data_IF_962524153696
#
_entry.id   IF_962524153696
#
_cell.length_a   1.000
_cell.length_b   1.000
_cell.length_c   1.000
_cell.angle_alpha   90.00
_cell.angle_beta   90.00
_cell.angle_gamma   90.00
#
_symmetry.space_group_name_H-M   'P 1'
#
loop_
_entity.id
_entity.type
_entity.pdbx_description
1 polymer ?
#
# COMPACT_ATOMS: atom_id res chain seq x y z
N UNK A 1 45.10 32.43 -1.54
CA UNK A 1 44.86 31.67 -0.79
C UNK A 1 43.31 31.50 -0.64
N UNK A 2 42.48 31.46 -1.20
CA UNK A 2 41.08 32.09 -1.65
C UNK A 2 40.06 30.88 -1.79
N UNK A 3 39.59 30.02 -0.59
CA UNK A 3 39.10 28.80 -0.54
C UNK A 3 37.55 29.20 -0.64
N UNK A 4 36.82 29.25 -2.35
CA UNK A 4 35.59 29.08 -2.14
C UNK A 4 35.02 27.58 -1.66
N UNK A 5 33.99 27.29 -1.07
CA UNK A 5 33.63 26.07 -0.62
C UNK A 5 32.25 26.58 -1.27
N UNK A 6 31.81 25.53 -2.33
CA UNK A 6 30.96 25.23 -2.98
C UNK A 6 29.98 24.32 -2.47
N UNK A 7 28.80 25.02 -1.46
CA UNK A 7 27.31 24.35 -1.16
C UNK A 7 27.10 23.44 -2.18
N UNK A 8 27.38 22.21 -2.13
CA UNK A 8 26.76 21.06 -3.21
C UNK A 8 26.74 19.84 -2.95
N UNK A 9 26.22 19.60 -1.31
CA UNK A 9 26.03 18.42 -0.68
C UNK A 9 24.75 17.76 -0.58
N UNK A 10 23.80 18.20 -0.66
CA UNK A 10 22.39 17.90 -0.21
C UNK A 10 21.84 17.18 -0.76
N UNK A 11 22.02 17.25 -2.49
CA UNK A 11 21.41 16.41 -3.87
C UNK A 11 21.90 14.73 -3.52
N UNK A 12 22.97 14.58 -3.23
CA UNK A 12 23.84 13.05 -3.28
C UNK A 12 23.30 12.22 -2.48
N UNK A 13 23.11 12.97 -1.01
CA UNK A 13 22.73 11.74 0.53
C UNK A 13 21.14 11.10 -0.48
N UNK A 14 20.43 11.67 -0.64
CA UNK A 14 18.60 11.02 -1.34
C UNK A 14 19.05 10.17 -2.42
N UNK A 15 20.06 10.43 -3.63
CA UNK A 15 20.38 9.67 -4.50
C UNK A 15 20.66 8.31 -3.93
N UNK A 16 21.48 8.33 -2.68
CA UNK A 16 21.73 6.94 -2.05
C UNK A 16 20.81 6.48 -1.46
N UNK A 17 19.77 7.14 -0.86
CA UNK A 17 18.65 6.18 -0.32
C UNK A 17 17.67 5.84 -1.64
N UNK A 18 18.13 6.28 -2.41
CA UNK A 18 16.70 5.97 -3.71
C UNK A 18 18.10 4.33 -4.46
N UNK A 19 18.89 4.59 -4.31
CA UNK A 19 20.01 3.44 -4.96
C UNK A 19 19.72 2.26 -4.11
N UNK A 20 19.72 2.35 -2.51
CA UNK A 20 19.27 1.07 -1.87
C UNK A 20 18.57 0.33 -2.34
N UNK A 21 17.30 1.02 -3.35
CA UNK A 21 16.52 -0.05 -4.36
C UNK A 21 16.56 -0.20 -5.93
N UNK A 22 17.03 -1.57 -6.02
CA UNK A 22 17.18 -1.60 -7.37
C UNK A 22 16.72 -1.32 -8.44
N UNK A 23 17.43 0.09 -9.16
CA UNK A 23 16.77 0.31 -10.42
C UNK A 23 16.78 -1.01 -11.43
N UNK A 24 15.09 -1.08 -11.52
CA UNK A 24 14.82 -1.99 -12.51
C UNK A 24 15.26 -1.50 -14.18
N UNK A 25 15.80 -2.55 -14.91
CA UNK A 25 15.86 -2.58 -16.49
C UNK A 25 14.65 -3.36 -16.61
N UNK A 26 13.59 -2.83 -17.70
CA UNK A 26 12.72 -3.49 -18.18
C UNK A 26 13.41 -4.59 -18.96
N UNK A 27 13.13 -5.85 -17.92
CA UNK A 27 13.86 -7.32 -18.52
C UNK A 27 11.91 -7.67 -18.50
N UNK A 28 11.59 -8.31 -19.58
CA UNK A 28 9.84 -9.08 -19.30
C UNK A 28 10.34 -10.66 -18.30
N UNK A 29 10.00 -10.12 -17.46
CA UNK A 29 10.23 -11.40 -15.82
C UNK A 29 9.37 -12.02 -17.02
N UNK A 30 9.76 -13.72 -16.18
CA UNK A 30 8.71 -14.63 -16.95
C UNK A 30 7.34 -14.55 -16.29
N UNK A 31 6.52 -14.76 -17.17
CA UNK A 31 4.94 -15.35 -16.94
C UNK A 31 4.70 -16.66 -16.00
N UNK A 32 3.97 -15.96 -15.02
CA UNK A 32 3.88 -17.29 -14.28
C UNK A 32 2.58 -18.20 -14.52
N UNK A 33 2.82 -18.99 -13.81
CA UNK A 33 1.95 -20.34 -14.81
C UNK A 33 0.62 -19.84 -14.06
N UNK A 34 -0.78 -19.36 -14.64
CA UNK A 34 -2.35 -19.44 -14.16
C UNK A 34 -2.71 -20.38 -13.89
N UNK A 35 -3.12 -20.39 -12.34
CA UNK A 35 -4.00 -21.71 -12.03
C UNK A 35 -5.23 -21.53 -12.28
N UNK A 36 -5.94 -22.66 -11.83
CA UNK A 36 -7.69 -22.48 -11.40
C UNK A 36 -7.86 -22.36 -10.11
N UNK A 37 -9.26 -21.99 -9.78
CA UNK A 37 -9.96 -22.34 -8.20
C UNK A 37 -9.70 -23.29 -7.77
N UNK A 38 -10.17 -24.58 -9.04
CA UNK A 38 -10.39 -25.86 -8.58
C UNK A 38 -9.32 -26.64 -8.12
N UNK A 39 -7.62 -26.19 -8.52
CA UNK A 39 -6.77 -26.89 -8.65
C UNK A 39 -6.01 -25.80 -7.13
N UNK A 40 -6.42 -24.69 -6.86
CA UNK A 40 -5.99 -24.49 -5.79
C UNK A 40 -6.96 -25.14 -4.19
N UNK A 41 -8.11 -25.16 -4.32
CA UNK A 41 -8.58 -26.00 -3.29
C UNK A 41 -8.41 -27.24 -3.29
N UNK A 42 -7.83 -28.27 -4.14
CA UNK A 42 -7.30 -29.30 -4.12
C UNK A 42 -5.65 -29.34 -3.46
N UNK A 43 -5.18 -27.90 -3.23
CA UNK A 43 -3.64 -28.58 -2.79
C UNK A 43 -3.66 -29.12 -1.35
N UNK A 44 -3.01 -30.08 -1.48
CA UNK A 44 -1.96 -30.84 -0.46
C UNK A 44 -1.34 -30.08 0.63
N UNK A 45 -1.22 -30.22 1.58
CA UNK A 45 -0.67 -29.42 2.71
C UNK A 45 0.56 -28.77 2.56
N UNK A 46 1.67 -29.25 1.35
CA UNK A 46 2.70 -28.75 1.07
C UNK A 46 2.73 -27.05 0.46
N UNK A 47 2.23 -26.52 0.56
CA UNK A 47 1.74 -25.06 0.01
C UNK A 47 0.85 -24.44 0.79
N UNK A 48 1.20 -23.09 0.74
CA UNK A 48 0.58 -22.21 1.22
C UNK A 48 0.28 -20.71 0.35
N UNK A 49 -1.43 -20.45 0.25
CA UNK A 49 -1.94 -19.51 -0.04
C UNK A 49 -1.87 -18.29 -0.36
N UNK A 50 -0.97 -17.04 -0.50
CA UNK A 50 -0.67 -15.92 0.22
C UNK A 50 -1.07 -14.84 -1.00
N UNK A 51 -2.38 -14.37 -0.42
CA UNK A 51 -2.70 -12.63 -0.79
C UNK A 51 -1.62 -11.56 -0.93
N UNK A 52 -1.68 -11.12 -1.88
CA UNK A 52 -1.04 -9.99 -2.37
C UNK A 52 -1.94 -8.58 -2.61
N UNK A 53 -2.03 -7.95 -1.98
CA UNK A 53 -2.69 -6.46 -2.60
C UNK A 53 -1.71 -5.02 -2.74
N UNK A 54 -0.99 -4.83 -2.01
CA UNK A 54 0.20 -3.82 -2.27
C UNK A 54 1.25 -4.19 -3.29
N UNK A 55 2.99 -3.87 -2.40
CA UNK A 55 3.76 -3.63 -3.45
C UNK A 55 4.18 -5.73 -3.65
N UNK A 56 3.66 -6.22 -3.19
CA UNK A 56 3.76 -7.84 -3.67
C UNK A 56 3.18 -8.04 -4.87
N UNK A 57 2.31 -6.90 -5.63
CA UNK A 57 1.40 -7.08 -6.89
C UNK A 57 2.73 -6.90 -7.85
N UNK A 58 3.92 -6.27 -7.68
CA UNK A 58 5.19 -6.53 -8.75
C UNK A 58 5.92 -7.44 -8.61
N UNK A 59 6.51 -7.85 -9.63
CA UNK A 59 7.38 -9.12 -9.50
C UNK A 59 8.74 -8.43 -9.30
N UNK A 60 8.79 -6.89 -9.32
CA UNK A 60 9.92 -6.41 -8.97
C UNK A 60 10.21 -6.33 -7.40
N UNK A 61 8.69 -6.65 -6.89
CA UNK A 61 9.03 -6.67 -5.26
C UNK A 61 9.11 -8.29 -4.74
N UNK A 62 8.58 -9.02 -5.26
CA UNK A 62 7.57 -10.05 -4.96
C UNK A 62 9.22 -11.28 -5.43
N UNK A 63 9.03 -11.43 -6.33
CA UNK A 63 10.46 -11.91 -6.83
C UNK A 63 11.89 -11.93 -6.94
N UNK A 64 11.57 -10.32 -7.40
CA UNK A 64 12.92 -9.55 -7.05
C UNK A 64 13.57 -9.52 -5.61
N UNK A 65 12.79 -8.26 -5.21
CA UNK A 65 13.54 -8.03 -3.61
C UNK A 65 13.23 -8.91 -2.62
N UNK A 66 12.40 -9.55 -3.05
CA UNK A 66 12.56 -10.56 -1.36
C UNK A 66 12.63 -12.02 -1.70
N UNK A 67 12.95 -12.25 -3.24
CA UNK A 67 13.61 -13.57 -3.58
C UNK A 67 12.41 -14.66 -3.86
N UNK A 68 11.43 -14.40 -3.57
CA UNK A 68 10.08 -15.32 -3.68
C UNK A 68 9.84 -16.02 -4.79
N UNK A 69 9.88 -17.40 -5.24
CA UNK A 69 9.44 -18.18 -5.97
C UNK A 69 8.18 -19.00 -6.05
N UNK A 70 6.92 -17.86 -6.78
CA UNK A 70 5.97 -18.44 -6.49
C UNK A 70 5.58 -19.37 -7.64
N UNK A 71 4.75 -20.44 -6.80
CA UNK A 71 4.45 -22.12 -7.76
C UNK A 71 3.54 -21.71 -9.19
N UNK A 72 2.25 -20.60 -8.62
CA UNK A 72 1.39 -19.83 -9.31
C UNK A 72 0.74 -18.82 -8.92
N UNK A 73 -0.30 -18.33 -9.97
CA UNK A 73 -0.97 -16.57 -9.41
C UNK A 73 -2.19 -17.31 -10.31
N UNK A 74 -3.28 -16.78 -9.20
CA UNK A 74 -4.43 -16.56 -9.80
C UNK A 74 -4.97 -14.86 -9.46
N UNK A 75 -5.80 -14.30 -9.74
CA UNK A 75 -6.51 -12.71 -9.78
C UNK A 75 -7.88 -13.42 -9.19
N UNK A 76 -8.38 -12.45 -7.57
CA UNK A 76 -9.00 -12.80 -6.95
C UNK A 76 -9.51 -11.50 -6.75
N UNK A 77 -10.35 -11.69 -6.17
CA UNK A 77 -11.98 -10.81 -5.67
C UNK A 77 -11.78 -10.96 -4.38
N UNK A 78 -11.75 -9.81 -3.20
CA UNK A 78 -12.33 -10.44 -2.03
C UNK A 78 -13.28 -9.02 -0.92
N UNK A 79 -14.46 -9.47 -1.47
CA UNK A 79 -15.42 -8.72 -1.02
C UNK A 79 -15.53 -8.17 0.59
N UNK A 80 -14.62 -8.74 1.61
CA UNK A 80 -14.92 -8.35 2.88
C UNK A 80 -13.63 -7.52 3.31
N UNK A 81 -12.86 -6.89 2.14
CA UNK A 81 -11.85 -6.35 2.93
C UNK A 81 -11.82 -5.26 1.45
N UNK A 82 -11.35 -3.84 2.42
CA UNK A 82 -10.98 -2.58 1.40
C UNK A 82 -9.97 -2.65 1.45
N UNK A 83 -9.26 -2.33 0.27
CA UNK A 83 -8.30 -1.57 0.12
C UNK A 83 -7.78 0.26 0.71
N UNK A 84 -6.55 0.12 1.56
CA UNK A 84 -6.61 1.55 2.10
C UNK A 84 -5.53 1.75 1.97
N UNK A 85 -4.33 3.01 2.19
CA UNK A 85 -3.32 3.75 2.18
C UNK A 85 -3.08 4.51 3.78
N UNK A 86 -3.04 3.82 4.78
CA UNK A 86 -3.53 4.42 6.31
C UNK A 86 -1.91 3.46 6.74
N UNK A 87 -1.44 2.57 6.30
CA UNK A 87 -0.22 2.33 6.83
C UNK A 87 1.41 3.12 6.79
N UNK A 88 1.46 3.82 8.18
CA UNK A 88 2.52 5.07 8.26
C UNK A 88 4.05 4.90 7.64
N UNK A 89 4.74 5.53 6.31
CA UNK A 89 5.56 5.05 6.17
C UNK A 89 6.67 6.25 6.63
N UNK A 90 7.27 7.07 6.26
CA UNK A 90 7.73 8.68 6.91
C UNK A 90 7.31 9.78 5.71
N UNK A 91 7.40 10.93 7.26
CA UNK A 91 6.89 12.19 5.96
C UNK A 91 8.23 12.61 4.77
N UNK A 92 7.18 13.33 4.14
CA UNK A 92 8.50 13.78 3.08
C UNK A 92 8.99 13.24 2.28
N UNK A 93 8.65 11.95 2.22
CA UNK A 93 9.34 10.82 1.53
C UNK A 93 8.70 9.48 0.70
N UNK A 94 7.84 8.68 1.27
CA UNK A 94 7.10 7.53 1.71
C UNK A 94 5.75 7.82 3.08
N UNK A 95 4.92 8.68 2.88
CA UNK A 95 4.54 9.18 3.42
C UNK A 95 3.26 8.04 4.28
N UNK A 96 2.79 7.20 3.45
CA UNK A 96 2.13 6.17 3.85
C UNK A 96 1.96 4.91 2.65
N UNK A 97 1.80 3.85 3.40
CA UNK A 97 1.54 2.74 2.22
C UNK A 97 0.28 1.80 2.00
N UNK A 98 0.18 0.85 1.19
CA UNK A 98 -1.20 -0.02 1.24
C UNK A 98 -1.65 -0.59 2.41
N UNK A 99 -2.64 -0.88 2.97
CA UNK A 99 -3.46 -2.02 3.67
C UNK A 99 -4.52 -2.80 3.63
N UNK A 100 -5.43 -3.06 4.74
CA UNK A 100 -6.17 -3.69 4.39
C UNK A 100 -7.53 -3.30 5.48
N UNK A 101 -8.59 -3.17 5.34
CA UNK A 101 -9.78 -2.66 6.27
C UNK A 101 -10.69 -4.12 6.27
N UNK A 102 -10.99 -4.25 7.10
CA UNK A 102 -12.54 -5.34 6.84
C UNK A 102 -13.92 -4.19 6.86
N UNK A 103 -14.26 -4.72 5.42
CA UNK A 103 -15.66 -4.01 4.97
C UNK A 103 -16.39 -4.11 5.70
N UNK A 104 -16.83 -3.07 6.44
CA UNK A 104 -17.94 -2.49 7.48
C UNK A 104 -18.67 -1.79 6.04
N UNK A 105 -20.32 -1.41 6.74
CA UNK A 105 -21.01 -0.84 5.36
C UNK A 105 -20.45 0.55 6.33
N UNK A 106 -20.04 1.26 4.56
CA UNK A 106 -19.92 2.28 4.78
C UNK A 106 -20.34 3.27 5.39
N UNK A 107 -19.83 4.61 6.31
CA UNK A 107 -20.86 5.49 6.22
C UNK A 107 -20.69 6.44 5.41
N UNK A 108 -21.75 7.01 4.84
CA UNK A 108 -21.41 8.11 4.09
C UNK A 108 -19.76 9.07 3.81
N UNK A 109 -19.18 8.53 3.04
CA UNK A 109 -17.93 9.69 3.07
C UNK A 109 -18.33 10.73 2.63
N UNK A 110 -18.21 11.87 3.63
CA UNK A 110 -17.90 13.17 3.65
C UNK A 110 -16.86 13.71 2.99
N UNK A 111 -15.56 12.69 2.98
CA UNK A 111 -14.44 12.94 2.56
C UNK A 111 -13.75 12.29 1.13
N UNK A 112 -13.82 13.38 0.15
CA UNK A 112 -14.29 13.75 -1.35
C UNK A 112 -12.40 13.56 -1.58
N UNK A 113 -11.86 12.43 -1.35
CA UNK A 113 -10.42 11.76 -1.65
C UNK A 113 -10.58 10.50 -3.04
N UNK A 114 -10.40 10.52 -3.79
CA UNK A 114 -9.97 9.78 -5.00
C UNK A 114 -10.18 7.89 -4.55
N UNK A 115 -9.18 7.84 -3.23
CA UNK A 115 -9.12 6.74 -2.28
C UNK A 115 -10.06 6.04 -2.13
N UNK A 116 -11.32 6.84 -1.79
CA UNK A 116 -12.78 6.44 -1.30
C UNK A 116 -13.96 5.72 -2.51
N UNK A 117 -13.25 5.87 -3.55
CA UNK A 117 -14.01 5.81 -4.60
C UNK A 117 -14.00 4.42 -5.47
N UNK A 118 -13.46 3.43 -4.73
CA UNK A 118 -13.48 2.01 -4.98
C UNK A 118 -14.39 1.18 -3.65
N UNK A 119 -15.62 1.20 -3.89
CA UNK A 119 -16.67 0.17 -3.19
C UNK A 119 -16.73 -1.35 -3.24
N UNK A 120 -16.15 -1.39 -4.47
CA UNK A 120 -16.24 -2.80 -4.86
C UNK A 120 -15.46 -4.20 -4.18
N UNK A 121 -14.78 -3.64 -3.09
CA UNK A 121 -13.83 -4.62 -2.16
C UNK A 121 -12.53 -5.03 -3.13
N UNK A 122 -11.87 -5.79 -2.43
CA UNK A 122 -10.68 -5.72 -2.80
C UNK A 122 -10.46 -6.55 -4.41
N UNK A 123 -9.38 -6.08 -4.58
CA UNK A 123 -8.92 -6.87 -5.67
C UNK A 123 -7.55 -6.88 -5.43
N UNK A 124 -6.81 -8.22 -6.24
CA UNK A 124 -5.57 -8.84 -5.53
C UNK A 124 -4.91 -10.04 -6.51
N UNK A 125 -4.32 -10.45 -6.10
CA UNK A 125 -3.60 -11.96 -6.66
C UNK A 125 -3.00 -12.74 -5.42
N UNK A 126 -4.28 -13.97 -5.70
CA UNK A 126 -3.25 -15.04 -5.16
C UNK A 126 -2.16 -15.96 -5.46
N UNK A 127 -0.89 -15.83 -4.83
CA UNK A 127 0.29 -16.54 -5.04
C UNK A 127 0.22 -17.78 -4.34
N UNK A 128 0.28 -19.27 -4.76
CA UNK A 128 0.98 -20.37 -4.50
C UNK A 128 1.97 -20.49 -3.73
N UNK A 129 2.48 -20.46 -2.59
CA UNK A 129 4.21 -20.38 -2.10
C UNK A 129 4.84 -21.48 -1.17
N UNK A 130 5.72 -21.86 -1.51
CA UNK A 130 6.35 -22.74 -0.46
C UNK A 130 6.61 -22.55 1.14
N UNK A 131 6.37 -23.55 2.42
CA UNK A 131 6.52 -22.76 3.55
C UNK A 131 7.53 -21.83 3.81
N UNK A 132 8.86 -22.05 3.24
CA UNK A 132 9.78 -21.10 3.35
C UNK A 132 10.06 -19.94 2.81
N UNK A 133 9.18 -19.49 1.64
CA UNK A 133 9.04 -18.57 0.79
C UNK A 133 8.33 -17.58 1.62
N UNK A 134 6.72 -18.46 2.13
CA UNK A 134 5.94 -18.01 3.17
C UNK A 134 6.70 -17.08 4.59
N UNK A 135 7.59 -17.89 5.12
CA UNK A 135 8.60 -17.23 6.29
C UNK A 135 9.37 -16.25 5.89
N UNK A 136 9.74 -15.96 4.54
CA UNK A 136 10.35 -15.08 4.46
C UNK A 136 9.37 -13.80 4.07
N UNK A 137 8.19 -14.09 2.99
CA UNK A 137 7.36 -12.98 3.20
C UNK A 137 6.47 -12.49 4.93
N UNK A 138 6.29 -13.23 5.79
CA UNK A 138 5.97 -12.30 7.26
C UNK A 138 7.30 -11.71 7.42
N UNK A 139 8.89 -12.48 7.21
CA UNK A 139 9.67 -11.79 8.00
C UNK A 139 10.14 -10.30 7.45
N UNK A 140 9.89 -10.25 5.80
CA UNK A 140 9.93 -8.96 5.24
C UNK A 140 8.24 -7.59 5.23
N UNK A 141 7.36 -8.58 6.11
CA UNK A 141 6.07 -7.80 5.42
C UNK A 141 6.41 -7.16 7.09
N UNK A 142 6.96 -6.93 8.04
CA UNK A 142 6.43 -7.09 9.33
C UNK A 142 5.43 -8.02 10.03
N UNK A 143 5.12 -8.84 9.63
CA UNK A 143 4.06 -9.84 9.69
C UNK A 143 4.61 -10.46 11.47
N UNK A 144 4.32 -10.16 12.49
CA UNK A 144 4.02 -10.09 14.14
C UNK A 144 4.30 -9.13 14.42
N UNK A 145 4.86 -7.83 13.83
CA UNK A 145 4.87 -6.04 14.83
C UNK A 145 4.06 -5.65 14.03
N UNK A 146 3.64 -4.75 12.52
CA UNK A 146 2.76 -4.34 12.33
C UNK A 146 1.99 -5.17 12.04
N UNK A 147 1.86 -6.35 11.18
CA UNK A 147 1.03 -6.59 10.46
C UNK A 147 0.48 -8.29 11.25
N UNK A 148 -1.09 -8.22 11.35
CA UNK A 148 -1.17 -9.66 11.61
C UNK A 148 -1.81 -10.58 10.34
N UNK A 149 -1.02 -12.07 10.06
CA UNK A 149 -1.98 -13.11 9.87
C UNK A 149 -3.21 -13.30 9.85
N UNK A 150 -3.79 -12.98 8.83
CA UNK A 150 -5.69 -13.42 8.87
C UNK A 150 -5.81 -14.59 7.45
N UNK A 151 -6.67 -15.13 7.43
CA UNK A 151 -6.94 -15.88 6.06
C UNK A 151 -8.98 -15.40 6.43
N UNK A 152 -8.75 -14.93 4.42
CA UNK A 152 -9.79 -14.52 3.84
C UNK A 152 -10.43 -15.35 2.96
N UNK A 153 -11.56 -15.34 2.76
CA UNK A 153 -12.22 -15.26 1.65
C UNK A 153 -11.88 -15.08 -0.04
N UNK A 154 -11.32 -15.60 -0.70
CA UNK A 154 -10.72 -15.00 -1.79
C UNK A 154 -12.02 -15.83 -3.39
N UNK A 155 -12.86 -15.04 -3.97
CA UNK A 155 -13.19 -14.94 -5.61
C UNK A 155 -12.11 -15.03 -6.12
N UNK A 156 -12.13 -16.00 -7.25
CA UNK A 156 -11.20 -16.12 -8.65
C UNK A 156 -11.76 -15.27 -9.78
N UNK A 157 -11.26 -14.43 -9.92
CA UNK A 157 -11.67 -13.32 -11.40
C UNK A 157 -11.18 -14.14 -12.99
N UNK A 158 -12.42 -14.52 -13.62
CA UNK A 158 -11.60 -15.39 -14.59
C UNK A 158 -10.86 -14.22 -15.96
N UNK A 159 -10.21 -15.36 -15.90
CA UNK A 159 -8.70 -14.37 -17.35
C UNK A 159 -9.91 -13.44 -18.00
N UNK A 160 -9.19 -12.34 -18.41
CA UNK A 160 -9.69 -11.27 -19.39
C UNK A 160 -11.01 -10.55 -18.90
N UNK A 161 -11.52 -10.60 -17.50
CA UNK A 161 -12.51 -9.54 -16.98
C UNK A 161 -12.01 -8.26 -16.98
N UNK A 162 -12.92 -7.86 -17.53
CA UNK A 162 -12.95 -6.34 -17.73
C UNK A 162 -13.17 -5.23 -16.54
N UNK A 163 -14.41 -6.04 -15.92
CA UNK A 163 -15.06 -5.74 -14.49
C UNK A 163 -14.90 -6.41 -13.72
N UNK A 164 -15.24 -6.02 -12.17
CA UNK A 164 -15.88 -6.82 -10.89
C UNK A 164 -16.86 -6.41 -10.67
N UNK A 165 -18.26 -6.98 -10.41
CA UNK A 165 -19.15 -7.29 -9.43
C UNK A 165 -19.06 -6.98 -7.94
N UNK A 166 -19.76 -6.12 -7.67
CA UNK A 166 -19.12 -6.20 -5.91
C UNK A 166 -19.54 -7.61 -4.71
N UNK A 167 -20.33 -8.34 -5.87
CA UNK A 167 -21.30 -9.17 -5.28
C UNK A 167 -20.38 -10.38 -6.33
N UNK A 168 -19.83 -11.12 -5.90
CA UNK A 168 -18.86 -12.50 -6.43
C UNK A 168 -20.01 -13.55 -6.72
N UNK A 169 -20.01 -14.25 -7.87
CA UNK A 169 -20.65 -14.86 -8.02
C UNK A 169 -19.64 -16.64 -8.17
N UNK A 170 -19.57 -17.32 -7.56
CA UNK A 170 -18.49 -18.22 -6.96
C UNK A 170 -18.58 -19.18 -5.79
N UNK A 171 -17.72 -20.07 -5.83
CA UNK A 171 -17.41 -20.91 -4.26
C UNK A 171 -15.79 -20.24 -4.13
N UNK A 172 -15.90 -19.50 -2.89
CA UNK A 172 -14.77 -18.82 -2.11
C UNK A 172 -13.81 -19.95 -1.89
N UNK A 173 -12.63 -19.40 -1.80
CA UNK A 173 -11.50 -20.76 -1.97
C UNK A 173 -10.51 -19.20 -0.41
N UNK A 174 -9.81 -20.03 0.48
CA UNK A 174 -9.22 -18.94 1.29
C UNK A 174 -7.78 -19.05 0.94
N UNK A 175 -7.32 -17.82 1.43
CA UNK A 175 -5.79 -16.84 1.48
C UNK A 175 -5.32 -16.73 2.74
N UNK A 176 -4.16 -16.90 3.49
CA UNK A 176 -3.53 -15.57 3.89
C UNK A 176 -3.05 -14.54 3.49
N UNK A 177 -3.44 -13.59 4.43
CA UNK A 177 -2.88 -11.96 4.40
C UNK A 177 -2.50 -11.54 5.37
N UNK A 178 -1.82 -10.55 4.87
CA UNK A 178 -1.40 -9.80 5.65
C UNK A 178 -2.35 -8.13 6.10
N UNK A 179 -2.63 -7.97 7.19
CA UNK A 179 -3.78 -7.00 7.67
C UNK A 179 -3.36 -6.26 9.03
N UNK A 180 -2.89 -5.04 9.21
CA UNK A 180 -2.66 -4.16 10.72
C UNK A 180 -4.07 -3.68 11.08
N UNK A 181 -4.65 -4.39 11.71
CA UNK A 181 -5.89 -3.93 12.42
C UNK A 181 -5.88 -2.29 13.05
N UNK A 182 -7.22 -1.88 12.91
CA UNK A 182 -7.20 -0.51 13.79
C UNK A 182 -8.19 -0.83 14.69
N UNK A 183 -7.83 -0.08 15.94
CA UNK A 183 -9.40 -0.34 17.10
C UNK A 183 -10.18 -0.29 16.71
N UNK A 184 -11.19 0.19 15.76
CA UNK A 184 -12.30 0.40 14.66
C UNK A 184 -12.77 -0.86 14.98
N UNK A 185 -11.54 -1.92 14.34
CA UNK A 185 -12.25 -3.13 13.63
C UNK A 185 -12.83 -3.83 14.67
N UNK A 186 -13.14 -3.50 16.36
CA UNK A 186 -13.92 -4.14 16.93
C UNK A 186 -13.24 -5.37 17.56
N UNK A 187 -11.85 -5.38 17.04
CA UNK A 187 -10.93 -6.53 17.79
C UNK A 187 -11.26 -6.65 19.62
N UNK A 188 -11.81 -7.65 20.31
CA UNK A 188 -12.04 -7.72 21.51
C UNK A 188 -10.41 -7.26 22.29
N UNK A 189 -10.48 -7.03 23.97
CA UNK A 189 -9.55 -6.17 24.33
C UNK A 189 -8.00 -7.18 25.33
N UNK A 190 -8.40 -8.00 24.12
CA UNK A 190 -7.08 -9.12 24.82
C UNK A 190 -6.26 -9.37 23.10
N UNK A 191 -6.25 -8.88 22.24
CA UNK A 191 -5.40 -8.95 21.36
C UNK A 191 -3.96 -7.55 21.80
N UNK A 192 -2.78 -8.05 22.06
CA UNK A 192 -2.05 -7.14 22.02
C UNK A 192 -1.70 -6.58 20.80
N UNK A 193 -2.49 -5.28 20.45
CA UNK A 193 -2.06 -4.54 19.67
C UNK A 193 -0.72 -3.95 19.63
N UNK A 194 0.35 -3.77 19.21
CA UNK A 194 1.47 -2.88 18.93
C UNK A 194 0.75 -1.99 18.23
N UNK A 195 -0.02 -1.00 19.19
CA UNK A 195 -0.49 0.47 18.66
C UNK A 195 0.56 1.48 18.23
N UNK A 196 1.34 0.77 17.24
CA UNK A 196 2.36 1.63 16.79
C UNK A 196 1.64 2.74 15.93
N UNK A 197 2.16 3.94 14.87
CA UNK A 197 1.70 5.19 14.96
C UNK A 197 0.42 4.61 14.03
N UNK A 198 -0.75 5.80 14.90
CA UNK A 198 -2.15 5.21 13.56
C UNK A 198 -2.20 6.86 13.18
N UNK A 199 -2.98 7.48 12.21
CA UNK A 199 -2.71 8.69 11.63
C UNK A 199 -3.97 8.89 11.99
N UNK A 200 -4.55 9.94 13.18
CA UNK A 200 -5.63 10.51 12.87
C UNK A 200 -6.69 10.99 11.92
N UNK A 201 -6.52 10.77 10.72
CA UNK A 201 -7.46 10.78 9.30
C UNK A 201 -6.54 9.75 8.61
N UNK A 202 -6.85 8.17 8.81
CA UNK A 202 -6.57 6.95 7.37
C UNK A 202 -6.58 7.17 5.84
N UNK A 203 -7.47 8.05 5.34
CA UNK A 203 -7.78 8.61 4.52
C UNK A 203 -6.78 9.80 4.09
N UNK A 204 -6.09 10.61 4.40
CA UNK A 204 -5.65 11.64 4.09
C UNK A 204 -4.48 11.86 3.59
N UNK A 205 -3.18 10.52 4.03
CA UNK A 205 -1.87 10.76 3.32
C UNK A 205 -2.09 10.64 1.80
N UNK A 206 -1.24 10.64 1.11
CA UNK A 206 -0.81 10.46 -0.19
C UNK A 206 0.46 9.28 -0.25
N UNK A 207 0.55 8.63 -0.91
CA UNK A 207 1.24 6.98 -1.33
C UNK A 207 2.59 7.62 -2.34
N UNK A 208 3.51 7.28 -2.64
CA UNK A 208 4.84 8.03 -3.34
C UNK A 208 4.11 7.44 -4.65
N UNK A 209 4.41 8.32 -5.44
CA UNK A 209 4.76 8.08 -6.99
C UNK A 209 5.40 6.60 -7.24
N UNK A 210 6.23 6.27 -6.37
CA UNK A 210 7.17 4.99 -6.67
C UNK A 210 6.19 4.01 -6.04
N UNK A 211 6.03 4.05 -5.01
CA UNK A 211 4.94 3.12 -4.40
C UNK A 211 3.70 3.18 -5.03
N UNK A 212 2.98 3.43 -5.64
CA UNK A 212 2.08 3.36 -6.54
C UNK A 212 2.30 2.86 -8.02
N UNK A 213 3.36 3.31 -8.42
CA UNK A 213 4.01 2.70 -9.54
C UNK A 213 4.08 1.18 -9.23
N UNK A 214 4.44 0.46 -7.89
CA UNK A 214 4.58 -0.98 -8.13
C UNK A 214 3.12 -1.61 -7.76
N UNK A 215 2.20 -0.96 -7.43
CA UNK A 215 0.53 -1.86 -7.59
C UNK A 215 0.26 -1.58 -9.35
N UNK A 216 0.18 -0.70 -9.63
CA UNK A 216 0.19 -0.02 -11.32
C UNK A 216 0.66 -1.35 -12.62
N UNK A 217 2.19 -1.13 -12.15
CA UNK A 217 3.00 -2.34 -13.00
C UNK A 217 2.79 -3.98 -12.85
N UNK A 218 2.54 -3.98 -11.05
CA UNK A 218 1.68 -5.35 -10.72
C UNK A 218 0.34 -5.92 -11.28
N UNK A 219 -0.53 -4.34 -11.43
CA UNK A 219 -1.63 -5.15 -12.04
C UNK A 219 -1.77 -5.37 -13.22
N UNK A 220 -0.51 -4.58 -13.87
CA UNK A 220 -0.78 -4.56 -15.76
C UNK A 220 0.14 -6.11 -15.71
N UNK A 221 1.33 -6.41 -14.82
CA UNK A 221 1.80 -7.82 -15.26
C UNK A 221 1.11 -8.57 -14.71
N UNK A 222 -0.10 -8.84 -14.17
CA UNK A 222 -1.54 -10.02 -13.95
C UNK A 222 -2.64 -9.83 -14.63
N UNK A 223 -2.86 -8.23 -15.27
CA UNK A 223 -4.17 -8.29 -16.42
C UNK A 223 -5.09 -8.01 -15.04
N UNK A 224 -4.68 -7.26 -14.30
CA UNK A 224 -6.00 -7.36 -13.36
C UNK A 224 -7.14 -6.80 -14.24
N UNK A 225 -8.67 -6.58 -13.99
CA UNK A 225 -9.85 -5.84 -14.48
C UNK A 225 -9.45 -4.38 -14.64
N UNK A 226 -10.11 -3.91 -16.20
CA UNK A 226 -9.57 -2.69 -16.52
C UNK A 226 -10.22 -1.81 -15.98
N UNK A 227 -11.45 -1.75 -15.08
CA UNK A 227 -11.95 -1.03 -13.78
C UNK A 227 -11.12 -1.01 -12.29
N UNK A 228 -10.84 -1.76 -12.10
CA UNK A 228 -9.53 -1.61 -11.34
C UNK A 228 -8.83 -1.15 -11.18
N UNK A 229 -8.04 -1.33 -12.43
CA UNK A 229 -7.10 -0.62 -13.15
C UNK A 229 -7.23 0.90 -13.26
N UNK A 230 -8.12 1.23 -14.15
CA UNK A 230 -8.63 2.76 -13.54
C UNK A 230 -8.46 3.32 -12.31
N UNK A 231 -9.19 2.83 -11.43
CA UNK A 231 -9.23 2.72 -10.12
C UNK A 231 -7.66 3.14 -9.05
N UNK A 232 -6.81 2.38 -9.42
CA UNK A 232 -5.10 2.34 -9.50
C UNK A 232 -4.54 3.70 -10.15
N UNK A 233 -4.75 3.98 -11.24
CA UNK A 233 -4.38 4.98 -12.44
C UNK A 233 -4.54 6.22 -11.41
N UNK A 234 -6.22 6.35 -11.11
CA UNK A 234 -6.97 7.55 -10.53
C UNK A 234 -6.09 7.99 -9.08
N UNK A 235 -5.33 7.15 -8.57
CA UNK A 235 -4.73 7.88 -7.33
C UNK A 235 -3.63 8.69 -7.50
N UNK A 236 -3.57 9.78 -6.40
CA UNK A 236 -2.78 10.82 -6.63
C UNK A 236 -1.35 10.32 -5.53
N UNK A 237 -0.69 10.52 -6.54
CA UNK A 237 0.83 10.28 -5.70
C UNK A 237 0.77 11.74 -5.17
N UNK A 238 2.07 11.51 -3.93
CA UNK A 238 2.62 12.59 -3.14
C UNK A 238 4.09 12.78 -3.62
N UNK A 239 4.09 14.01 -3.81
CA UNK A 239 4.92 15.12 -4.34
C UNK A 239 5.25 16.18 -3.92
N UNK A 240 6.84 16.64 -3.23
CA UNK A 240 6.92 17.64 -2.51
C UNK A 240 6.89 18.81 -3.98
N UNK A 241 6.11 20.37 -4.12
CA UNK A 241 6.33 21.19 -4.45
C UNK A 241 6.61 22.52 -4.12
N UNK A 242 7.28 22.43 -2.70
CA UNK A 242 8.18 23.18 -2.63
C UNK A 242 9.43 23.36 -1.76
N UNK A 243 10.01 24.59 -1.91
CA UNK A 243 11.67 24.37 -1.59
C UNK A 243 11.20 24.19 0.70
N UNK A 244 10.22 24.57 1.25
CA UNK A 244 10.39 24.16 2.71
C UNK A 244 9.91 22.50 2.71
N UNK A 245 9.27 22.30 2.36
CA UNK A 245 9.11 20.63 2.04
C UNK A 245 10.16 20.31 1.77
N UNK A 246 10.86 20.39 0.69
CA UNK A 246 12.31 19.90 0.52
C UNK A 246 13.57 20.34 1.80
N UNK A 247 13.24 21.23 2.24
CA UNK A 247 13.74 21.64 3.55
C UNK A 247 13.54 20.42 5.20
N UNK A 248 12.07 20.25 4.94
CA UNK A 248 11.65 19.36 6.07
C UNK A 248 12.35 17.87 5.61
N UNK A 249 11.90 17.77 4.45
CA UNK A 249 13.07 16.33 4.06
C UNK A 249 14.37 16.03 4.36
N UNK A 250 15.05 17.32 4.12
CA UNK A 250 16.35 17.35 4.61
C UNK A 250 16.55 16.94 6.06
N UNK A 251 15.35 17.20 7.20
CA UNK A 251 15.77 17.44 8.16
C UNK A 251 15.64 15.96 8.52
N UNK A 252 14.77 15.49 8.22
CA UNK A 252 14.43 13.60 8.19
C UNK A 252 15.71 13.14 7.85
N UNK A 253 15.67 13.16 6.80
CA UNK A 253 17.44 12.59 6.38
C UNK A 253 18.62 12.72 7.30
N UNK A 254 18.34 13.80 7.91
CA UNK A 254 19.90 13.86 8.52
C UNK A 254 20.01 13.37 9.82
N UNK A 255 18.11 13.74 10.67
CA UNK A 255 18.02 13.25 11.95
C UNK A 255 17.84 11.99 11.74
N UNK A 256 16.88 11.75 11.37
CA UNK A 256 15.96 9.99 11.52
C UNK A 256 16.46 9.25 10.84
N UNK A 257 16.67 9.20 9.47
CA UNK A 257 16.83 8.23 8.67
C UNK A 257 18.69 7.23 9.11
N UNK A 258 19.83 8.00 9.51
CA UNK A 258 20.44 7.37 9.99
C UNK A 258 20.59 6.47 11.58
N UNK A 259 19.39 7.13 12.63
CA UNK A 259 19.19 6.23 13.36
C UNK A 259 18.37 4.68 12.80
N UNK A 260 17.15 5.23 11.70
CA UNK A 260 16.68 4.35 11.22
C UNK A 260 17.46 2.93 10.44
N UNK A 261 18.64 3.54 9.62
CA UNK A 261 19.58 2.75 8.97
C UNK A 261 20.06 1.60 10.50
N UNK A 262 20.71 2.42 11.16
CA UNK A 262 21.39 1.67 12.36
C UNK A 262 20.56 0.45 13.34
N UNK A 263 18.80 1.02 13.27
CA UNK A 263 18.10 -0.18 13.65
C UNK A 263 17.91 -1.08 12.67
N UNK A 264 17.37 -1.20 11.45
CA UNK A 264 17.22 -1.72 10.65
C UNK A 264 18.21 -3.11 10.28
N UNK A 265 20.22 -2.00 10.56
CA UNK A 265 21.55 -3.13 10.30
C UNK A 265 21.58 -3.55 11.67
N UNK A 266 20.78 -3.38 12.44
CA UNK A 266 20.51 -4.49 14.16
C UNK A 266 19.78 -5.38 13.89
N UNK A 267 18.53 -5.09 13.53
CA UNK A 267 17.82 -6.36 13.18
C UNK A 267 18.12 -7.41 12.35
N UNK A 268 19.36 -6.67 11.07
CA UNK A 268 19.70 -7.90 10.23
C UNK A 268 21.05 -8.72 11.08
N UNK A 269 21.40 -8.61 12.12
CA UNK A 269 22.60 -9.05 12.71
C UNK A 269 21.55 -10.14 14.05
N UNK A 270 20.53 -9.34 13.89
CA UNK A 270 20.19 -10.32 15.71
C UNK A 270 18.80 -10.90 15.62
N UNK A 271 18.67 -11.37 13.74
CA UNK A 271 17.48 -11.74 13.77
C UNK A 271 17.72 -13.09 13.77
N UNK A 272 16.82 -13.91 14.20
CA UNK A 272 17.19 -15.94 14.01
C UNK A 272 16.65 -16.33 12.86
N UNK A 273 17.09 -17.38 12.34
CA UNK A 273 16.87 -18.44 11.40
C UNK A 273 15.50 -18.67 10.83
N UNK A 274 14.97 -17.90 11.76
CA UNK A 274 13.44 -18.09 11.74
C UNK A 274 12.88 -16.62 10.69
N UNK A 275 13.89 -15.58 10.91
CA UNK A 275 13.69 -14.22 10.51
C UNK A 275 12.97 -12.99 11.34
N UNK A 276 13.00 -13.81 12.88
CA UNK A 276 12.22 -13.20 13.57
C UNK A 276 12.93 -12.21 14.62
N UNK A 277 12.67 -10.79 14.91
CA UNK A 277 14.03 -10.23 15.35
C UNK A 277 13.16 -9.87 16.99
N UNK A 278 14.25 -9.59 18.12
CA UNK A 278 13.79 -9.96 19.12
C UNK A 278 12.82 -8.60 19.72
N UNK A 279 12.05 -8.72 20.27
CA UNK A 279 10.77 -7.81 20.58
C UNK A 279 11.16 -6.44 21.49
N UNK A 280 12.18 -6.63 22.08
CA UNK A 280 12.81 -5.37 22.43
C UNK A 280 13.48 -4.50 21.70
N UNK A 281 13.91 -5.10 20.43
CA UNK A 281 14.34 -4.28 19.11
C UNK A 281 13.30 -4.02 18.21
N UNK A 282 11.60 -4.60 17.98
CA UNK A 282 10.84 -4.58 17.16
C UNK A 282 10.40 -3.26 18.23
N UNK A 283 10.25 -3.33 19.77
CA UNK A 283 10.15 -1.87 20.84
C UNK A 283 10.69 -0.98 20.25
N UNK A 284 12.13 -0.87 19.99
CA UNK A 284 12.95 0.05 19.59
C UNK A 284 12.63 0.69 18.53
N UNK A 285 12.35 0.37 17.76
CA UNK A 285 11.51 0.60 15.83
C UNK A 285 10.19 0.59 15.92
N UNK A 286 9.82 0.70 17.41
CA UNK A 286 8.13 1.06 17.03
C UNK A 286 8.48 3.01 17.66
N UNK A 287 8.93 2.83 18.82
CA UNK A 287 8.86 3.97 19.80
C UNK A 287 10.23 5.18 18.37
N UNK A 288 11.04 4.84 17.54
CA UNK A 288 11.35 5.51 16.96
C UNK A 288 10.81 6.09 15.75
N UNK A 289 9.78 5.26 15.16
CA UNK A 289 8.68 5.76 14.45
C UNK A 289 7.65 6.61 14.80
N UNK A 290 7.53 6.39 16.23
CA UNK A 290 6.93 7.02 17.16
C UNK A 290 7.26 8.99 17.16
N UNK A 291 8.51 8.80 17.28
CA UNK A 291 8.99 9.88 17.55
C UNK A 291 9.36 10.98 15.94
N UNK A 292 9.41 9.96 14.84
CA UNK A 292 9.50 10.47 13.94
C UNK A 292 8.30 11.18 13.30
N UNK A 293 7.30 10.68 13.61
CA UNK A 293 5.54 11.52 13.28
C UNK A 293 5.79 12.34 14.54
N UNK A 294 5.93 12.28 15.71
CA UNK A 294 5.57 13.26 16.50
C UNK A 294 6.18 15.09 16.29
N UNK A 295 7.74 14.54 16.00
CA UNK A 295 8.30 15.14 15.10
C UNK A 295 8.58 16.22 13.99
N UNK A 296 7.20 15.40 13.52
CA UNK A 296 6.45 16.11 11.96
C UNK A 296 5.83 16.99 12.69
N UNK A 297 4.81 16.38 13.22
CA UNK A 297 3.67 16.69 14.25
C UNK A 297 3.52 18.13 14.45
N UNK A 298 4.36 17.94 15.49
CA UNK A 298 4.75 19.00 16.81
C UNK A 298 5.56 20.17 15.98
N UNK A 299 6.38 19.81 15.06
CA UNK A 299 7.23 20.42 14.06
C UNK A 299 7.42 20.71 12.68
N UNK A 300 7.88 19.61 11.98
CA UNK A 300 8.17 20.11 10.70
C UNK A 300 6.82 20.03 9.79
N UNK A 301 5.47 20.10 10.03
CA UNK A 301 4.66 20.14 9.08
C UNK A 301 4.26 21.64 9.06
N UNK A 302 4.45 22.35 10.52
CA UNK A 302 4.03 23.51 11.15
C UNK A 302 5.31 24.78 10.35
N UNK A 303 6.81 24.40 10.05
CA UNK A 303 7.39 25.28 9.32
C UNK A 303 8.03 24.89 7.94
N UNK A 304 7.39 23.97 8.00
CA UNK A 304 8.27 22.96 6.29
C UNK A 304 7.27 22.65 5.18
N UNK A 305 5.58 22.38 5.85
CA UNK A 305 4.71 22.53 5.46
C UNK A 305 4.10 21.00 4.96
N UNK A 306 3.01 20.52 4.21
CA UNK A 306 2.62 19.14 4.65
C UNK A 306 3.85 18.49 3.85
N UNK A 307 3.77 16.89 5.00
CA UNK A 307 4.63 15.94 4.34
C UNK A 307 3.88 15.02 4.31
N UNK A 308 2.88 14.99 4.39
CA UNK A 308 1.75 13.49 3.78
C UNK A 308 0.76 13.59 2.64
N UNK A 309 0.80 15.27 2.03
CA UNK A 309 0.27 15.24 1.04
C UNK A 309 0.54 16.69 0.17
N UNK A 310 0.47 16.56 -1.12
CA UNK A 310 1.00 17.30 -2.22
C UNK A 310 0.13 18.95 -1.81
N UNK A 311 1.43 19.84 -1.63
CA UNK A 311 0.62 21.27 -1.83
C UNK A 311 -0.18 21.98 -2.90
N UNK A 312 -0.97 22.18 -3.22
CA UNK A 312 -1.57 22.77 -4.31
C UNK A 312 -2.88 22.06 -5.27
N UNK A 313 -2.74 20.71 -4.42
CA UNK A 313 -3.46 19.77 -5.25
C UNK A 313 -4.88 19.90 -5.12
N UNK A 314 -5.77 20.88 -3.91
CA UNK A 314 -6.89 21.08 -3.65
C UNK A 314 -7.25 21.87 -4.19
N UNK A 315 -6.58 22.66 -5.09
CA UNK A 315 -7.39 23.82 -6.79
C UNK A 315 -8.12 22.37 -7.53
N UNK A 316 -7.13 21.46 -7.90
CA UNK A 316 -7.24 20.47 -8.77
C UNK A 316 -8.86 19.52 -7.31
N UNK A 317 -8.85 19.28 -6.66
CA UNK A 317 -10.27 18.89 -6.17
C UNK A 317 -11.20 19.58 -6.54
N UNK A 318 -11.25 21.03 -6.16
CA UNK A 318 -12.14 21.66 -6.43
C UNK A 318 -12.95 22.27 -7.85
N UNK A 319 -11.65 21.88 -8.73
CA UNK A 319 -12.13 22.00 -10.47
C UNK A 319 -12.85 20.29 -10.71
N UNK A 320 -12.77 19.18 -10.00
CA UNK A 320 -12.95 18.27 -10.54
C UNK A 320 -14.55 17.93 -9.64
N UNK A 321 -14.41 18.67 -8.95
CA UNK A 321 -15.99 18.44 -8.24
C UNK A 321 -16.92 19.47 -8.74
N UNK A 322 -16.35 20.33 -9.57
CA UNK A 322 -17.56 21.61 -10.76
C UNK A 322 -18.00 20.39 -11.86
N UNK A 323 -16.59 19.98 -12.54
CA UNK A 323 -17.05 18.90 -12.90
C UNK A 323 -18.29 17.66 -12.75
N UNK A 324 -17.75 16.98 -12.18
CA UNK A 324 -19.09 15.67 -11.19
C UNK A 324 -19.93 16.02 -11.18
N UNK A 325 -20.95 17.23 -10.37
CA UNK A 325 -21.71 17.91 -10.27
C UNK A 325 -22.52 18.42 -11.68
N UNK A 326 -22.13 18.25 -12.58
CA UNK A 326 -22.01 18.87 -14.12
C UNK A 326 -22.96 18.04 -14.97
N UNK A 327 -22.23 16.23 -14.34
CA UNK A 327 -22.55 14.92 -14.60
C UNK A 327 -23.47 14.44 -14.18
N UNK A 328 -23.68 15.16 -13.23
CA UNK A 328 -24.43 14.25 -12.08
C UNK A 328 -26.00 15.28 -12.42
N UNK A 329 -26.31 16.46 -12.94
CA UNK A 329 -27.05 17.34 -13.28
C UNK A 329 -27.69 16.54 -14.71
N UNK A 330 -26.75 16.16 -15.44
CA UNK A 330 -26.97 15.58 -16.74
C UNK A 330 -27.49 14.35 -16.61
N UNK A 331 -27.11 13.69 -16.16
CA UNK A 331 -27.44 11.76 -15.78
C UNK A 331 -29.43 12.29 -15.22
N UNK A 332 -29.58 13.33 -14.50
CA UNK A 332 -31.04 13.56 -14.05
C UNK A 332 -31.97 14.11 -14.65
N UNK A 333 -32.27 14.39 -16.40
CA UNK A 333 -32.72 14.44 -17.14
C UNK A 333 -33.75 13.84 -17.06
N UNK A 334 -34.77 14.10 -16.98
CA UNK A 334 -36.17 12.90 -17.34
C UNK A 334 -36.76 12.89 -19.03
N UNK A 335 -36.92 11.48 -19.59
CA UNK A 335 -37.83 11.04 -20.38
C UNK A 335 -38.96 11.89 -20.79
N UNK A 336 -38.66 12.94 -22.22
CA UNK A 336 -39.53 13.20 -22.43
C UNK A 336 -40.94 11.90 -22.60
N UNK A 337 -41.86 12.31 -21.58
CA UNK A 337 -43.04 11.42 -22.57
C UNK A 337 -43.62 11.66 -23.20
N UNK A 338 -43.37 10.63 -24.30
CA UNK A 338 -44.29 10.14 -25.46
C UNK A 338 -46.08 9.93 -25.02
N UNK A 339 -46.86 10.93 -24.68
CA UNK A 339 -48.10 10.47 -25.06
C UNK A 339 -48.77 10.40 -26.49
N UNK A 340 -49.03 8.88 -26.73
CA UNK A 340 -50.02 8.87 -27.94
C UNK A 340 -51.27 8.91 -27.81
N UNK A 341 -51.71 9.48 -27.76
CA UNK A 341 -53.46 9.85 -28.63
C UNK A 341 -53.44 10.74 -29.65
#
# INVERSE_FOLDING_TARGET
>A
MTNQLSARNGPQAFVTLQNLWPRWSSSKSPRLPTTSASRLIATTPSTILYLAYGSNLSAQTFKGTRGIKPLSALNVHVPSLTLTFDLPGIPYTEPCFANTRYTSPAPPSNTEYRKDRWHKGLVGVVYEVTPEDYRTIIATEGGGASYHDVVVPCYAIAPGSKTIDAIPSGVPFFAHTLLRPSPSDGLGPNVGISEGVIRPNPSYAQASARYLNLLTSGGEEHALPEDYMAYLYSLRPYTITTIAQRMGLAVIVVVWVPMLLFVLGLEKMCADDDGKVPEWLAGIMETLMKGVWESYDRVLKKRFGDGERTIGDEKDEKNGMDWVKRDEERVEMPEKSVTLE
#
